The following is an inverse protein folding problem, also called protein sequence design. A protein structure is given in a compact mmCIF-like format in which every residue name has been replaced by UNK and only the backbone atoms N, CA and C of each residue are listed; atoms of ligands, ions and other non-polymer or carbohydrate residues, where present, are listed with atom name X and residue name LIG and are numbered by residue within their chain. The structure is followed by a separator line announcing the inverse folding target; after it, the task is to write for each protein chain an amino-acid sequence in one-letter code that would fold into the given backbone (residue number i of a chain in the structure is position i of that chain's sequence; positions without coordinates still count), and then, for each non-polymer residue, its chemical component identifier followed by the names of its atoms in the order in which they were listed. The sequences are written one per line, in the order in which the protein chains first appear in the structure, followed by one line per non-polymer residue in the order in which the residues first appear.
data_IF_383521516917
#
_entry.id   IF_383521516917
#
_cell.length_a   1.000
_cell.length_b   1.000
_cell.length_c   1.000
_cell.angle_alpha   90.00
_cell.angle_beta   90.00
_cell.angle_gamma   90.00
#
_symmetry.space_group_name_H-M   'P 1'
#
loop_
_entity.id
_entity.type
_entity.pdbx_description
1 polymer ?
#
# COMPACT_ATOMS: atom_id res chain seq x y z
N UNK A 1 -28.95 -18.62 25.85
CA UNK A 1 -27.45 -18.29 25.84
C UNK A 1 -27.25 -18.33 24.25
N UNK A 2 -27.03 -19.42 23.61
CA UNK A 2 -26.62 -19.62 22.18
C UNK A 2 -27.21 -18.31 21.08
N UNK A 3 -28.72 -17.95 20.75
CA UNK A 3 -28.80 -16.78 20.65
C UNK A 3 -28.30 -15.86 20.42
N UNK A 4 -27.45 -15.36 21.57
CA UNK A 4 -27.15 -13.94 21.83
C UNK A 4 -25.54 -14.34 21.55
N UNK A 5 -25.33 -15.44 21.24
CA UNK A 5 -23.89 -15.87 21.04
C UNK A 5 -23.57 -15.69 19.00
N UNK A 6 -24.88 -15.96 19.19
CA UNK A 6 -24.86 -16.35 17.54
C UNK A 6 -25.01 -14.69 16.84
N UNK A 7 -25.57 -13.62 17.44
CA UNK A 7 -25.83 -12.67 16.79
C UNK A 7 -25.02 -11.62 17.32
N UNK A 8 -24.51 -11.70 18.59
CA UNK A 8 -23.07 -10.99 18.90
C UNK A 8 -21.88 -11.21 17.62
N UNK A 9 -21.71 -12.78 16.95
CA UNK A 9 -20.74 -13.12 16.33
C UNK A 9 -20.94 -12.31 14.41
N UNK A 10 -22.52 -12.54 14.26
CA UNK A 10 -22.89 -11.80 13.10
C UNK A 10 -22.48 -10.57 13.01
N UNK A 11 -23.07 -10.06 14.23
CA UNK A 11 -22.31 -8.04 14.04
C UNK A 11 -21.14 -8.04 14.40
N UNK A 12 -20.10 -8.88 15.02
CA UNK A 12 -19.06 -8.65 14.70
C UNK A 12 -18.28 -8.82 12.98
N UNK A 13 -18.80 -9.88 12.41
CA UNK A 13 -18.47 -10.39 11.24
C UNK A 13 -19.15 -9.06 9.73
N UNK A 14 -20.30 -8.65 10.01
CA UNK A 14 -20.63 -6.98 9.15
C UNK A 14 -20.20 -5.87 9.35
N UNK A 15 -19.51 -5.75 11.01
CA UNK A 15 -18.31 -4.34 11.20
C UNK A 15 -17.07 -5.21 10.56
N UNK A 16 -16.72 -6.41 10.42
CA UNK A 16 -15.42 -6.54 9.85
C UNK A 16 -15.63 -6.44 8.36
N UNK A 17 -16.38 -6.94 7.88
CA UNK A 17 -17.17 -6.70 6.25
C UNK A 17 -16.91 -5.17 5.75
N UNK A 18 -17.91 -4.43 7.12
CA UNK A 18 -17.73 -2.92 6.58
C UNK A 18 -16.14 -2.13 7.18
N UNK A 19 -15.69 -2.48 7.88
CA UNK A 19 -14.30 -1.97 8.31
C UNK A 19 -13.19 -2.42 7.09
N UNK A 20 -13.14 -3.85 6.55
CA UNK A 20 -13.08 -3.86 5.12
C UNK A 20 -13.09 -3.28 3.88
N UNK A 21 -13.95 -3.00 3.63
CA UNK A 21 -15.06 -2.00 2.57
C UNK A 21 -14.40 -0.61 2.75
N UNK A 22 -14.19 0.21 3.91
CA UNK A 22 -13.42 1.18 4.32
C UNK A 22 -12.52 1.19 3.80
N UNK A 23 -11.67 0.41 4.53
CA UNK A 23 -10.13 0.31 4.29
C UNK A 23 -9.70 -0.01 3.06
N UNK A 24 -10.31 -0.64 2.02
CA UNK A 24 -10.17 -0.96 0.53
C UNK A 24 -10.42 0.59 -0.16
N UNK A 25 -11.57 1.23 0.54
CA UNK A 25 -11.89 2.37 -0.26
C UNK A 25 -10.98 3.17 0.05
N UNK A 26 -10.44 3.17 1.45
CA UNK A 26 -9.25 4.24 1.76
C UNK A 26 -7.64 3.82 0.99
N UNK A 27 -7.45 2.72 0.44
CA UNK A 27 -6.27 2.25 -0.37
C UNK A 27 -6.82 2.91 -1.66
N UNK A 28 -7.68 2.36 -2.13
CA UNK A 28 -7.85 3.43 -3.79
C UNK A 28 -8.23 4.43 -4.12
N UNK A 29 -8.45 5.67 -2.93
CA UNK A 29 -8.86 7.32 -2.87
C UNK A 29 -7.81 7.67 -2.15
N UNK A 30 -6.81 7.50 -1.39
CA UNK A 30 -5.72 8.37 -0.91
C UNK A 30 -4.48 6.98 -0.89
N UNK A 31 -4.16 6.19 -0.72
CA UNK A 31 -2.57 5.59 -1.16
C UNK A 31 -2.78 5.43 -2.72
N UNK A 32 -3.26 5.21 -3.08
CA UNK A 32 -2.86 5.28 -4.87
C UNK A 32 -2.29 6.48 -5.34
N UNK A 33 -4.12 7.49 -5.14
CA UNK A 33 -3.23 8.70 -6.17
C UNK A 33 -2.36 9.31 -5.33
N UNK A 34 -2.01 9.49 -4.38
CA UNK A 34 -1.00 9.92 -3.70
C UNK A 34 0.50 9.42 -4.33
N UNK A 35 0.54 8.10 -4.17
CA UNK A 35 1.98 7.27 -5.20
C UNK A 35 1.86 7.55 -6.03
N UNK A 36 0.86 7.35 -7.45
CA UNK A 36 0.40 8.01 -8.56
C UNK A 36 0.85 8.99 -8.78
N UNK A 37 0.25 9.98 -8.19
CA UNK A 37 0.67 11.48 -7.82
C UNK A 37 2.10 12.11 -8.17
N UNK A 38 2.64 11.48 -7.09
CA UNK A 38 4.21 11.63 -7.21
C UNK A 38 5.02 10.99 -8.54
N UNK A 39 4.49 9.92 -8.80
CA UNK A 39 5.24 9.39 -10.22
C UNK A 39 5.20 10.19 -11.56
N UNK A 40 3.66 10.84 -11.85
CA UNK A 40 3.19 11.73 -12.82
C UNK A 40 3.68 13.19 -12.43
N UNK A 41 3.88 13.67 -11.31
CA UNK A 41 4.36 14.88 -11.19
C UNK A 41 5.82 15.55 -11.00
N UNK A 42 6.25 16.83 -10.85
CA UNK A 42 7.35 16.88 -11.14
C UNK A 42 7.23 18.59 -10.03
N UNK A 43 8.75 18.29 -9.54
CA UNK A 43 8.87 19.69 -8.96
C UNK A 43 8.22 19.99 -7.64
N UNK A 44 7.41 21.24 -7.35
CA UNK A 44 7.36 21.70 -5.66
C UNK A 44 5.87 21.16 -5.97
N UNK A 45 5.03 20.58 -6.96
CA UNK A 45 3.53 19.92 -6.74
C UNK A 45 4.04 18.52 -6.20
N UNK A 46 5.61 17.80 -7.21
CA UNK A 46 5.29 16.23 -6.73
C UNK A 46 5.90 16.13 -4.99
N UNK A 47 6.89 17.35 -4.53
CA UNK A 47 7.14 17.04 -3.10
C UNK A 47 6.14 17.11 -2.22
N UNK A 48 5.04 18.22 -2.34
CA UNK A 48 3.44 18.33 -2.09
C UNK A 48 2.47 16.83 -1.83
N UNK A 49 2.54 16.26 -3.21
CA UNK A 49 1.53 15.07 -2.99
C UNK A 49 2.46 13.84 -2.45
N UNK A 50 3.71 13.92 -2.50
CA UNK A 50 4.47 12.93 -1.70
C UNK A 50 4.23 13.17 -0.16
N UNK A 51 4.28 14.20 0.42
CA UNK A 51 3.91 14.57 1.70
C UNK A 51 2.91 13.84 1.84
N UNK A 52 1.95 13.84 1.05
CA UNK A 52 0.47 13.79 1.68
C UNK A 52 0.75 11.99 1.27
N UNK A 53 1.31 11.60 0.59
CA UNK A 53 1.01 9.80 0.18
C UNK A 53 2.04 8.76 1.74
N UNK A 54 3.09 9.98 2.14
CA UNK A 54 3.46 9.61 3.09
C UNK A 54 2.64 9.65 4.49
N UNK A 55 1.89 10.38 4.67
CA UNK A 55 0.86 11.00 5.68
C UNK A 55 -0.02 9.54 5.67
N UNK A 56 -0.28 9.53 4.37
CA UNK A 56 -1.80 8.11 4.10
C UNK A 56 -1.16 6.90 4.49
N UNK A 57 0.58 6.75 4.49
CA UNK A 57 1.50 5.42 4.88
C UNK A 57 1.24 5.45 6.19
N UNK A 58 1.52 6.36 7.16
CA UNK A 58 1.72 6.62 8.34
C UNK A 58 -0.13 6.11 8.95
N UNK A 59 -0.89 6.64 8.57
CA UNK A 59 -2.78 5.85 8.46
C UNK A 59 -2.36 4.24 8.81
N UNK A 60 -2.02 3.94 7.49
CA UNK A 60 -1.57 2.81 7.27
C UNK A 60 -0.51 1.95 8.24
N UNK A 61 0.41 2.46 8.61
CA UNK A 61 1.03 1.89 9.59
C UNK A 61 0.37 1.81 11.42
N UNK A 62 -0.74 2.97 11.44
CA UNK A 62 -1.04 2.67 11.99
C UNK A 62 -2.40 1.55 12.67
N UNK A 63 -2.89 1.27 11.63
CA UNK A 63 -4.02 0.39 11.29
C UNK A 63 -3.46 -1.02 11.40
N UNK A 64 -2.06 -1.03 10.93
CA UNK A 64 -1.02 -2.14 10.48
C UNK A 64 -1.13 -2.59 12.47
N UNK A 65 -0.35 -1.20 13.49
CA UNK A 65 0.06 -1.86 14.41
C UNK A 65 0.91 -2.65 14.64
N UNK A 66 1.04 -3.67 16.13
CA UNK A 66 1.50 -4.86 15.67
C UNK A 66 1.46 -6.41 15.14
N UNK A 67 0.12 -6.19 14.32
CA UNK A 67 -0.36 -7.13 13.54
C UNK A 67 0.48 -8.06 12.73
N UNK A 68 0.73 -8.96 12.74
CA UNK A 68 1.40 -9.72 11.98
C UNK A 68 0.61 -9.73 10.24
N UNK A 69 -0.67 -9.72 10.19
CA UNK A 69 -1.15 -9.88 9.08
C UNK A 69 -2.68 -9.44 9.11
N UNK A 70 -3.08 -8.20 8.16
CA UNK A 70 -4.28 -7.74 8.43
C UNK A 70 -5.53 -8.98 8.95
N UNK A 71 -5.76 -10.36 8.79
CA UNK A 71 -6.22 -11.08 9.20
C UNK A 71 -5.77 -11.84 10.58
N UNK A 72 -4.64 -10.96 11.23
CA UNK A 72 -3.81 -11.43 12.11
C UNK A 72 -3.08 -13.15 12.38
N UNK A 73 -4.16 -14.25 11.12
CA UNK A 73 -2.70 -15.13 11.33
C UNK A 73 -3.16 -15.97 10.21
N UNK A 74 -3.28 -15.08 9.20
CA UNK A 74 -3.06 -15.96 7.44
C UNK A 74 -3.13 -14.55 6.47
N UNK A 75 -2.31 -14.93 5.71
CA UNK A 75 -2.56 -13.55 4.38
C UNK A 75 -4.25 -13.78 4.33
N UNK A 76 -4.73 -12.22 4.19
CA UNK A 76 -6.17 -12.32 3.34
C UNK A 76 -5.70 -11.86 2.02
N UNK A 77 -6.66 -10.94 1.62
CA UNK A 77 -7.19 -10.36 0.88
C UNK A 77 -6.32 -8.84 1.08
N UNK A 78 -6.82 -8.12 1.93
CA UNK A 78 -6.34 -6.97 2.38
C UNK A 78 -4.48 -6.97 2.08
N UNK A 79 -3.99 -7.91 2.70
CA UNK A 79 -2.79 -8.50 2.51
C UNK A 79 -2.04 -7.88 1.52
N UNK A 80 -2.55 -8.91 0.62
CA UNK A 80 -2.28 -8.92 -0.43
C UNK A 80 -2.63 -7.17 -1.51
N UNK A 81 -3.33 -6.83 -1.67
CA UNK A 81 -4.15 -5.45 -1.91
C UNK A 81 -3.29 -4.37 -1.21
N UNK A 82 -2.78 -4.53 -0.06
CA UNK A 82 -1.82 -3.65 0.36
C UNK A 82 -0.52 -3.54 0.30
N UNK A 83 -0.08 -4.90 -0.48
CA UNK A 83 1.67 -4.93 -0.88
C UNK A 83 1.67 -5.03 -2.30
N UNK A 84 0.85 -4.82 -2.88
CA UNK A 84 0.79 -4.54 -4.08
C UNK A 84 1.09 -3.21 -3.89
N UNK A 85 0.41 -1.83 -3.02
CA UNK A 85 0.57 0.01 -2.63
C UNK A 85 1.70 -0.13 -2.60
N UNK A 86 2.70 -1.37 -1.38
CA UNK A 86 4.00 -1.03 -1.04
C UNK A 86 5.09 -1.15 -1.96
N UNK A 87 4.59 -2.52 -3.09
CA UNK A 87 5.81 -2.64 -3.99
C UNK A 87 5.41 -1.18 -4.88
N UNK A 88 4.38 -0.94 -5.28
CA UNK A 88 4.56 0.30 -6.05
C UNK A 88 4.93 1.51 -5.74
N UNK A 89 5.06 1.70 -4.46
CA UNK A 89 5.91 2.94 -3.27
C UNK A 89 7.07 2.97 -3.78
N UNK A 90 7.67 1.71 -3.33
CA UNK A 90 9.13 1.70 -3.65
C UNK A 90 9.66 1.79 -4.75
N UNK A 91 8.63 1.15 -6.37
CA UNK A 91 9.31 1.52 -7.45
C UNK A 91 9.45 2.95 -7.87
N UNK A 92 8.23 3.65 -7.21
CA UNK A 92 8.38 5.42 -7.47
C UNK A 92 9.07 5.90 -6.95
N UNK A 93 9.74 5.65 -5.55
CA UNK A 93 10.76 6.18 -4.39
C UNK A 93 12.06 5.85 -5.54
N UNK A 94 12.56 4.92 -6.16
CA UNK A 94 13.77 4.67 -7.08
C UNK A 94 13.93 5.60 -8.45
N UNK A 95 12.59 5.61 -8.93
CA UNK A 95 12.55 6.42 -10.03
C UNK A 95 12.92 8.02 -9.83
N UNK A 96 12.22 8.31 -8.67
CA UNK A 96 11.66 9.87 -8.41
C UNK A 96 12.41 10.18 -7.27
N UNK A 97 13.39 9.43 -6.68
CA UNK A 97 14.71 9.96 -5.96
C UNK A 97 13.62 10.53 -4.49
N UNK A 98 12.33 9.89 -3.95
CA UNK A 98 11.83 10.76 -3.09
C UNK A 98 11.42 9.13 -2.39
N UNK A 99 11.95 9.34 -1.16
CA UNK A 99 11.46 8.52 0.25
C UNK A 99 9.68 8.45 -0.19
N UNK A 100 9.30 7.48 0.48
CA UNK A 100 7.83 7.56 0.96
C UNK A 100 7.66 6.68 1.63
N UNK A 101 8.52 5.29 2.00
CA UNK A 101 8.34 4.47 3.14
C UNK A 101 9.93 4.92 3.98
N UNK A 102 9.68 5.20 5.11
CA UNK A 102 10.39 5.40 6.17
C UNK A 102 10.40 4.27 7.21
N UNK A 103 11.50 3.59 7.28
CA UNK A 103 11.56 2.66 8.36
C UNK A 103 11.46 3.57 9.56
N UNK A 104 12.46 4.20 10.02
CA UNK A 104 12.28 4.60 11.01
C UNK A 104 11.10 4.75 11.55
N UNK A 105 10.06 5.74 10.59
CA UNK A 105 8.61 6.54 11.14
C UNK A 105 7.71 5.20 11.18
N UNK A 106 7.95 4.23 10.15
CA UNK A 106 6.89 2.98 9.60
C UNK A 106 7.52 1.65 9.75
N UNK A 107 7.83 1.17 10.83
CA UNK A 107 8.83 -0.36 11.29
C UNK A 107 7.44 -1.35 10.88
N UNK A 108 6.65 -0.85 11.55
CA UNK A 108 5.17 -2.47 11.46
C UNK A 108 4.96 -2.38 10.03
N UNK A 109 5.11 -1.39 8.84
CA UNK A 109 4.76 -1.51 7.44
C UNK A 109 5.80 -2.14 7.14
N UNK A 110 6.88 -2.09 7.19
CA UNK A 110 8.31 -2.77 7.01
C UNK A 110 8.45 -4.39 7.24
N UNK A 111 8.02 -4.50 8.56
CA UNK A 111 8.37 -5.81 8.97
C UNK A 111 6.57 -6.78 8.15
N UNK A 112 5.39 -6.20 8.47
CA UNK A 112 4.51 -6.73 7.83
C UNK A 112 4.30 -7.09 6.40
N UNK A 113 5.45 -5.89 5.55
CA UNK A 113 5.70 -6.21 4.19
C UNK A 113 6.41 -7.17 3.96
N UNK A 114 7.73 -7.44 4.74
CA UNK A 114 8.36 -8.80 4.39
C UNK A 114 7.43 -10.31 5.18
N UNK A 115 7.01 -9.73 6.29
CA UNK A 115 6.40 -11.05 6.40
C UNK A 115 5.05 -11.55 5.51
N UNK A 116 4.71 -10.67 4.47
CA UNK A 116 3.72 -11.25 3.59
C UNK A 116 4.41 -11.34 2.73
N UNK A 117 5.62 -10.97 1.87
CA UNK A 117 6.68 -11.68 0.83
C UNK A 117 7.08 -12.66 1.70
N UNK A 118 7.50 -13.43 2.32
CA UNK A 118 7.61 -14.34 3.03
C UNK A 118 6.69 -15.82 2.80
N UNK A 119 5.33 -15.24 3.24
CA UNK A 119 4.41 -15.91 3.47
C UNK A 119 3.41 -16.55 1.94
N UNK A 120 4.10 -15.16 1.00
CA UNK A 120 3.60 -15.38 -0.68
C UNK A 120 4.46 -15.43 -1.48
N UNK A 121 5.31 -16.75 -1.55
CA UNK A 121 6.23 -17.17 -2.40
C UNK A 121 5.76 -16.36 -4.10
N UNK A 122 4.64 -16.96 -4.15
CA UNK A 122 3.59 -16.23 -5.72
C UNK A 122 3.89 -15.08 -5.69
N UNK A 123 3.78 -14.12 -4.80
CA UNK A 123 4.13 -12.64 -4.86
C UNK A 123 5.19 -12.31 -5.40
N UNK A 124 6.41 -13.28 -5.50
CA UNK A 124 7.90 -13.18 -5.86
C UNK A 124 7.70 -13.30 -7.17
N UNK A 125 6.91 -14.66 -7.29
CA UNK A 125 7.05 -15.57 -8.96
C UNK A 125 6.40 -14.72 -9.90
N UNK A 126 5.54 -13.70 -9.49
CA UNK A 126 4.27 -13.35 -10.51
C UNK A 126 4.75 -11.90 -10.89
N UNK A 127 5.85 -11.29 -9.79
CA UNK A 127 6.62 -9.94 -10.36
C UNK A 127 7.64 -10.06 -11.10
N UNK A 128 7.87 -9.26 -12.14
CA UNK A 128 9.04 -9.57 -13.23
C UNK A 128 10.13 -9.15 -12.24
N UNK A 129 11.02 -8.81 -12.94
CA UNK A 129 12.54 -8.68 -11.80
C UNK A 129 12.33 -7.64 -12.06
N UNK A 130 13.00 -7.09 -10.40
CA UNK A 130 12.66 -5.73 -10.30
C UNK A 130 13.60 -4.61 -11.23
N UNK A 131 14.34 -5.06 -11.91
CA UNK A 131 15.17 -4.27 -12.60
C UNK A 131 14.86 -3.69 -14.36
N UNK A 132 13.76 -5.10 -14.58
CA UNK A 132 12.74 -4.75 -15.91
C UNK A 132 11.42 -4.02 -15.32
N UNK A 133 11.18 -4.36 -14.33
CA UNK A 133 9.97 -2.86 -13.60
C UNK A 133 10.47 -1.54 -13.48
N UNK A 134 11.76 -1.72 -12.82
CA UNK A 134 12.24 -0.01 -12.94
C UNK A 134 12.52 0.66 -14.34
N UNK A 135 12.74 -0.33 -15.24
CA UNK A 135 13.43 0.28 -16.19
C UNK A 135 11.80 0.83 -17.74
N UNK A 136 11.05 -0.38 -17.76
CA UNK A 136 9.65 -0.23 -17.89
C UNK A 136 9.14 0.98 -17.26
N UNK A 137 8.71 1.46 -15.65
CA UNK A 137 8.32 2.08 -15.82
C UNK A 137 8.72 3.77 -15.46
N UNK A 138 10.71 4.07 -15.32
CA UNK A 138 11.05 4.73 -16.09
C UNK A 138 10.70 5.56 -17.23
N UNK A 139 10.33 4.48 -18.13
CA UNK A 139 10.26 5.07 -19.73
C UNK A 139 8.59 5.96 -19.41
N UNK A 140 7.93 4.99 -19.19
CA UNK A 140 6.68 5.44 -18.73
C UNK A 140 6.57 6.50 -17.35
N UNK A 141 7.46 6.68 -16.43
CA UNK A 141 7.07 8.10 -16.30
C UNK A 141 7.57 8.77 -17.06
N UNK A 142 8.87 9.03 -17.71
CA UNK A 142 9.11 10.19 -18.65
C UNK A 142 7.88 10.62 -19.86
N UNK A 143 7.35 9.23 -20.11
CA UNK A 143 5.98 9.45 -21.06
C UNK A 143 5.00 10.74 -20.09
N UNK A 144 4.44 9.86 -19.44
CA UNK A 144 3.40 10.66 -18.00
C UNK A 144 4.03 11.80 -17.69
N UNK A 145 4.97 12.36 -17.72
CA UNK A 145 5.54 13.79 -17.25
C UNK A 145 5.58 14.51 -18.50
N UNK A 146 6.25 14.23 -19.51
CA UNK A 146 6.13 15.31 -20.48
C UNK A 146 4.53 14.90 -21.11
N UNK A 147 3.47 14.36 -21.11
CA UNK A 147 2.01 14.33 -21.66
C UNK A 147 1.24 15.28 -20.22
N UNK A 148 2.01 15.93 -19.33
CA UNK A 148 1.25 16.12 -17.94
C UNK A 148 2.46 17.79 -18.15
N UNK A 149 3.01 17.94 -18.67
CA UNK A 149 3.58 19.27 -19.22
C UNK A 149 2.70 20.08 -20.28
N UNK A 150 2.45 21.09 -19.87
CA UNK A 150 1.55 22.40 -20.96
C UNK A 150 1.99 22.60 -22.56
#
# INVERSE_FOLDING_TARGET
MFKYKRIHSCYLFIISQQITGSFMLFLSLQCVPGIFGTFVKVGEEQQKIAKEARENLKILEGELGKKHFFGDTKIGFMDVASAWIICWAQIVEEIVDIKLIDAEEMPSLVSWFQNVLEAAPILKECTPPKDKLLEHNKGFHKMLVASASP
#
